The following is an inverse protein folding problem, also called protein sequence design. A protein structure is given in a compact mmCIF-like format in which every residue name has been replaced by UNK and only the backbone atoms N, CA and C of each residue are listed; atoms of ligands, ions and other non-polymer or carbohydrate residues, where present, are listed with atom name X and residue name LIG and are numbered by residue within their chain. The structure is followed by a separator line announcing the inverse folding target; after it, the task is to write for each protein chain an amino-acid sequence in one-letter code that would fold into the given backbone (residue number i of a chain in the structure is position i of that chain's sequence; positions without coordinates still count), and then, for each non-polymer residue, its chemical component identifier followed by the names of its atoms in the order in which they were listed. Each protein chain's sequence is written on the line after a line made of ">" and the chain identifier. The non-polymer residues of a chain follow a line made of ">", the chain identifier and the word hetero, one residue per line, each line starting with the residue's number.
data_IF_080225261670
#
_entry.id   IF_080225261670
#
_cell.length_a   1.000
_cell.length_b   1.000
_cell.length_c   1.000
_cell.angle_alpha   90.00
_cell.angle_beta   90.00
_cell.angle_gamma   90.00
#
_symmetry.space_group_name_H-M   'P 1'
#
loop_
_entity.id
_entity.type
_entity.pdbx_description
1 polymer ?
#
# COMPACT_ATOMS: atom_id res chain seq x y z
N UNK A 1 -15.30 22.47 -8.70
CA UNK A 1 -14.00 21.66 -8.29
C UNK A 1 -13.31 21.48 -9.79
N UNK A 2 -12.34 22.58 -9.84
CA UNK A 2 -11.24 22.93 -10.81
C UNK A 2 -11.32 21.50 -12.17
N UNK A 3 -10.83 21.62 -13.58
CA UNK A 3 -10.48 20.62 -14.31
C UNK A 3 -9.64 20.28 -13.52
N UNK A 4 -9.01 20.17 -12.94
CA UNK A 4 -7.57 20.15 -12.40
C UNK A 4 -7.59 18.35 -11.58
N UNK A 5 -9.04 18.31 -11.03
CA UNK A 5 -9.42 17.12 -10.77
C UNK A 5 -8.97 15.71 -11.31
N UNK A 6 -10.24 15.91 -12.76
CA UNK A 6 -9.72 14.70 -13.39
C UNK A 6 -8.44 15.06 -14.49
N UNK A 7 -7.74 15.78 -13.86
CA UNK A 7 -6.43 16.29 -15.06
C UNK A 7 -5.13 15.07 -13.82
N UNK A 8 -5.34 15.48 -12.63
CA UNK A 8 -4.66 14.38 -11.53
C UNK A 8 -5.68 13.21 -12.07
N UNK A 9 -6.54 12.97 -12.23
CA UNK A 9 -6.81 11.20 -12.12
C UNK A 9 -5.92 10.66 -13.50
N UNK A 10 -6.86 11.29 -14.24
CA UNK A 10 -5.89 10.92 -15.95
C UNK A 10 -4.09 10.99 -15.61
N UNK A 11 -3.72 11.88 -15.36
CA UNK A 11 -1.68 11.76 -14.97
C UNK A 11 -1.67 10.79 -14.14
N UNK A 12 -2.07 10.07 -12.45
CA UNK A 12 -1.92 9.33 -11.87
C UNK A 12 -2.15 8.03 -11.72
N UNK A 13 -4.05 8.03 -12.14
CA UNK A 13 -4.67 6.86 -12.78
C UNK A 13 -5.04 6.15 -14.15
N UNK A 14 -4.62 7.19 -15.04
CA UNK A 14 -4.95 6.43 -16.36
C UNK A 14 -6.66 6.38 -16.62
N UNK A 15 -7.22 7.39 -15.79
CA UNK A 15 -8.32 6.59 -15.96
C UNK A 15 -9.38 7.99 -16.51
N UNK A 16 -9.91 8.60 -17.74
CA UNK A 16 -11.14 9.67 -17.66
C UNK A 16 -12.60 9.30 -17.32
N UNK A 17 -13.22 10.45 -17.12
CA UNK A 17 -14.64 10.53 -17.38
C UNK A 17 -15.54 10.52 -18.30
N UNK A 18 -16.48 9.56 -18.16
CA UNK A 18 -17.53 8.89 -19.25
C UNK A 18 -18.05 9.85 -19.97
N UNK A 19 -17.91 11.36 -19.20
CA UNK A 19 -19.04 12.45 -19.89
C UNK A 19 -18.07 13.68 -20.04
N UNK A 20 -17.98 15.12 -20.27
CA UNK A 20 -17.79 16.02 -19.81
C UNK A 20 -18.07 16.22 -18.82
N UNK A 21 -16.80 17.11 -17.93
CA UNK A 21 -17.65 17.70 -15.94
C UNK A 21 -16.65 19.04 -16.26
N UNK A 22 -17.62 19.60 -16.19
CA UNK A 22 -17.99 21.40 -15.73
C UNK A 22 -17.92 21.73 -14.10
N UNK A 23 -17.43 23.18 -13.89
CA UNK A 23 -16.83 23.29 -12.73
C UNK A 23 -18.16 23.37 -11.67
N UNK A 24 -19.31 23.06 -11.55
CA UNK A 24 -21.46 22.72 -11.25
C UNK A 24 -20.90 21.55 -10.56
N UNK A 25 -19.99 20.26 -11.13
CA UNK A 25 -19.30 19.49 -10.42
C UNK A 25 -18.43 19.33 -8.74
N UNK A 26 -18.74 18.49 -8.27
CA UNK A 26 -17.66 18.19 -7.02
C UNK A 26 -17.10 16.59 -7.03
N UNK A 27 -16.82 16.50 -8.05
CA UNK A 27 -17.10 14.54 -8.42
C UNK A 27 -16.15 14.00 -7.46
N UNK A 28 -14.67 14.89 -6.52
CA UNK A 28 -14.29 14.22 -5.35
C UNK A 28 -14.72 14.33 -4.01
N UNK A 29 -15.76 14.61 -4.16
CA UNK A 29 -16.40 14.71 -2.70
C UNK A 29 -17.84 13.34 -2.94
N UNK A 30 -17.59 12.90 -3.72
CA UNK A 30 -18.60 11.91 -3.71
C UNK A 30 -18.26 10.51 -2.90
N UNK A 31 -16.41 10.69 -2.77
CA UNK A 31 -15.89 9.59 -1.39
C UNK A 31 -15.94 10.14 -0.04
N UNK A 32 -16.26 9.21 0.54
CA UNK A 32 -16.94 9.57 1.84
C UNK A 32 -16.12 9.94 2.67
N UNK A 33 -14.38 9.47 2.44
CA UNK A 33 -13.16 10.00 3.26
C UNK A 33 -12.58 11.09 2.65
N UNK A 34 -12.74 11.81 1.91
CA UNK A 34 -12.74 12.94 1.33
C UNK A 34 -13.79 14.42 1.77
N UNK A 35 -15.08 13.99 2.04
CA UNK A 35 -16.24 14.78 2.77
C UNK A 35 -16.61 14.98 4.02
N UNK A 36 -16.09 13.47 4.65
CA UNK A 36 -16.65 13.64 6.14
C UNK A 36 -14.54 13.09 6.62
N UNK A 37 -14.24 12.81 6.77
CA UNK A 37 -12.54 12.62 7.34
C UNK A 37 -11.42 12.79 6.62
N UNK A 38 -11.28 14.83 6.81
CA UNK A 38 -10.27 15.05 6.00
C UNK A 38 -8.58 14.84 6.28
N UNK A 39 -8.02 14.90 4.95
CA UNK A 39 -6.31 14.09 5.49
C UNK A 39 -6.24 12.52 5.86
N UNK A 40 -7.60 11.76 5.73
CA UNK A 40 -7.38 10.66 6.41
C UNK A 40 -6.75 8.95 5.11
N UNK A 41 -6.79 9.47 3.51
CA UNK A 41 -6.62 8.95 2.38
C UNK A 41 -5.19 8.56 2.69
N UNK A 42 -4.36 8.98 3.30
CA UNK A 42 -3.10 8.82 2.63
C UNK A 42 -2.74 7.47 3.53
N UNK A 43 -3.50 7.07 4.62
CA UNK A 43 -3.05 6.16 5.91
C UNK A 43 -3.26 5.35 5.03
N UNK A 44 -4.30 4.90 3.80
CA UNK A 44 -4.23 3.82 3.32
C UNK A 44 -3.44 3.51 2.46
N UNK A 45 -1.90 4.14 1.77
CA UNK A 45 -0.94 4.19 1.19
C UNK A 45 0.17 3.25 2.31
N UNK A 46 0.41 4.51 3.66
CA UNK A 46 1.52 4.06 4.45
C UNK A 46 0.94 2.58 4.99
N UNK A 47 -0.59 2.85 5.41
CA UNK A 47 -0.31 1.33 5.93
C UNK A 47 0.12 0.16 5.24
N UNK A 48 -0.54 -0.03 4.01
CA UNK A 48 -0.35 -1.07 2.71
C UNK A 48 1.30 -0.88 2.71
N UNK A 49 2.28 -0.37 2.50
CA UNK A 49 3.72 -0.53 2.66
C UNK A 49 4.00 -0.99 4.24
N UNK A 50 3.66 -0.17 5.04
CA UNK A 50 4.08 -1.54 6.34
C UNK A 50 3.51 -2.33 6.73
N UNK A 51 2.13 -2.53 6.13
CA UNK A 51 1.87 -4.43 6.03
C UNK A 51 2.56 -5.03 5.29
N UNK A 52 3.19 -4.68 3.80
CA UNK A 52 4.18 -5.48 3.48
C UNK A 52 5.42 -5.64 4.46
N UNK A 53 5.73 -4.92 4.37
CA UNK A 53 7.18 -4.70 5.14
C UNK A 53 7.35 -5.73 6.49
N UNK A 54 6.22 -5.73 7.01
CA UNK A 54 5.99 -6.18 8.30
C UNK A 54 5.62 -7.64 7.95
N UNK A 55 4.67 -8.29 6.95
CA UNK A 55 4.82 -9.49 6.51
C UNK A 55 6.05 -9.84 6.21
N UNK A 56 6.81 -9.23 5.37
CA UNK A 56 8.44 -10.11 5.04
C UNK A 56 9.25 -10.02 5.47
N UNK A 57 9.18 -9.39 7.06
CA UNK A 57 9.58 -9.66 7.97
C UNK A 57 9.37 -11.24 9.11
N UNK A 58 8.44 -11.28 9.18
CA UNK A 58 7.43 -12.46 9.58
C UNK A 58 8.09 -13.72 8.77
N UNK A 59 7.33 -13.43 7.23
CA UNK A 59 7.88 -14.76 6.64
C UNK A 59 8.96 -15.24 6.79
N UNK A 60 10.32 -14.29 6.27
CA UNK A 60 11.39 -14.81 6.01
C UNK A 60 12.42 -14.71 7.23
N UNK A 61 11.89 -13.74 8.30
CA UNK A 61 13.39 -13.84 9.54
C UNK A 61 12.36 -14.76 10.69
N UNK A 62 11.28 -14.91 10.60
CA UNK A 62 10.77 -15.36 11.63
C UNK A 62 10.14 -17.01 10.88
N UNK A 63 9.02 -17.01 10.27
CA UNK A 63 8.64 -18.47 9.55
C UNK A 63 9.46 -19.34 9.29
N UNK A 64 10.55 -18.24 8.03
CA UNK A 64 11.76 -18.76 7.07
C UNK A 64 10.90 -19.48 6.02
N UNK A 65 9.67 -19.12 5.53
CA UNK A 65 8.95 -19.29 4.42
C UNK A 65 8.63 -18.37 3.48
N UNK A 66 8.39 -18.66 1.79
CA UNK A 66 7.95 -17.90 1.22
C UNK A 66 6.82 -17.12 1.90
N UNK A 67 6.81 -15.57 1.47
CA UNK A 67 5.64 -14.77 2.02
C UNK A 67 4.54 -14.98 1.35
N UNK A 68 4.77 -15.19 -0.08
CA UNK A 68 3.53 -15.71 -0.67
C UNK A 68 2.30 -16.57 0.01
N UNK A 69 3.20 -17.83 0.79
CA UNK A 69 2.94 -19.05 1.19
C UNK A 69 2.75 -19.38 2.55
N UNK A 70 3.20 -18.42 3.49
CA UNK A 70 3.05 -18.21 4.94
C UNK A 70 2.02 -18.29 5.16
N UNK A 71 1.83 -19.00 7.14
CA UNK A 71 0.06 -18.77 7.57
C UNK A 71 1.26 -18.77 9.25
N UNK A 72 0.48 -17.80 9.79
CA UNK A 72 0.81 -17.26 10.97
C UNK A 72 0.44 -18.01 12.46
N UNK A 73 -0.98 -18.73 11.82
CA UNK A 73 -1.09 -19.81 12.88
C UNK A 73 -0.79 -20.41 13.59
N UNK A 74 -0.73 -20.53 15.04
CA UNK A 74 -0.20 -21.33 16.50
C UNK A 74 1.43 -20.86 16.46
N UNK A 75 2.22 -19.83 15.73
CA UNK A 75 3.26 -19.29 15.85
C UNK A 75 3.38 -18.40 17.05
N UNK A 76 3.67 -18.97 17.95
CA UNK A 76 4.13 -17.96 19.13
C UNK A 76 5.16 -16.63 18.96
N UNK A 77 6.48 -17.27 18.18
CA UNK A 77 7.09 -16.35 17.84
C UNK A 77 6.87 -14.93 17.09
N UNK A 78 6.07 -15.37 16.31
CA UNK A 78 5.08 -14.50 15.26
C UNK A 78 4.12 -13.28 16.40
N UNK A 79 3.04 -14.07 17.12
CA UNK A 79 2.17 -13.75 17.91
C UNK A 79 3.38 -13.10 19.18
N UNK A 80 4.70 -12.96 19.40
CA UNK A 80 5.43 -12.02 20.48
C UNK A 80 5.73 -11.13 19.54
N UNK A 81 6.41 -11.13 17.97
CA UNK A 81 6.84 -9.89 17.57
C UNK A 81 5.69 -8.88 17.36
N UNK A 82 4.61 -9.29 16.85
CA UNK A 82 3.50 -8.17 17.06
C UNK A 82 2.95 -7.38 18.07
N UNK A 83 2.96 -8.89 19.35
CA UNK A 83 3.15 -7.93 20.34
C UNK A 83 3.78 -7.06 20.95
N UNK A 84 5.28 -7.15 20.43
CA UNK A 84 6.02 -5.88 20.99
C UNK A 84 5.84 -4.86 20.22
N UNK A 85 5.53 -4.91 19.13
CA UNK A 85 5.20 -3.88 18.33
C UNK A 85 3.79 -2.81 18.52
N UNK A 86 2.98 -4.14 18.74
CA UNK A 86 1.50 -3.27 19.77
C UNK A 86 1.27 -2.74 20.86
N UNK A 87 2.35 -3.19 22.02
CA UNK A 87 2.31 -2.80 23.37
C UNK A 87 2.67 -1.36 22.99
N UNK A 88 3.50 -0.69 22.52
CA UNK A 88 4.31 0.64 22.84
C UNK A 88 2.45 1.68 22.06
N UNK A 89 1.76 1.24 21.63
CA UNK A 89 0.76 2.28 20.98
C UNK A 89 1.22 3.74 20.44
N UNK A 90 0.75 4.43 20.82
CA UNK A 90 1.13 5.46 20.32
C UNK A 90 2.51 6.75 21.15
N UNK A 91 2.93 5.82 22.12
CA UNK A 91 4.36 6.33 22.86
C UNK A 91 5.78 6.13 22.33
N UNK A 92 5.63 6.11 21.28
CA UNK A 92 6.81 5.98 20.90
C UNK A 92 6.27 6.26 19.27
N UNK A 93 7.45 6.60 18.82
CA UNK A 93 7.81 7.32 16.94
C UNK A 93 7.45 5.84 16.35
N UNK A 94 6.69 5.85 15.05
CA UNK A 94 6.22 4.78 14.34
C UNK A 94 7.22 4.21 13.83
N UNK A 95 7.85 5.25 13.27
CA UNK A 95 9.46 5.23 12.28
C UNK A 95 10.53 4.65 13.04
N UNK A 96 10.83 4.86 14.25
CA UNK A 96 11.56 4.05 15.28
C UNK A 96 10.96 2.94 15.47
N UNK A 97 10.16 2.64 15.58
CA UNK A 97 9.62 1.20 16.31
C UNK A 97 9.28 0.46 14.83
N UNK A 98 9.26 0.84 13.91
CA UNK A 98 9.28 -0.32 12.29
C UNK A 98 10.81 -0.57 12.01
N UNK A 99 11.92 0.50 12.37
CA UNK A 99 12.99 0.02 12.48
C UNK A 99 13.77 -0.59 13.29
N UNK A 100 13.35 -0.59 14.41
CA UNK A 100 13.82 -1.86 15.57
C UNK A 100 13.21 -2.95 15.48
N UNK A 101 12.13 -2.98 15.01
CA UNK A 101 11.16 -4.19 14.54
C UNK A 101 11.68 -4.76 13.42
N UNK A 102 11.93 -4.12 12.48
CA UNK A 102 11.98 -5.10 10.78
C UNK A 102 13.39 -4.80 10.49
N UNK A 103 14.01 -3.67 11.45
CA UNK A 103 16.01 -3.45 10.62
C UNK A 103 15.49 -2.22 9.49
N UNK A 104 14.49 -2.23 9.12
CA UNK A 104 14.39 -1.00 7.66
C UNK A 104 13.78 0.30 8.03
N UNK A 105 14.29 1.04 7.21
CA UNK A 105 13.10 2.22 7.66
C UNK A 105 12.02 1.73 6.56
N UNK A 106 10.79 2.98 6.38
CA UNK A 106 9.72 2.53 5.42
C UNK A 106 9.98 2.68 4.15
N UNK A 107 10.08 1.32 3.60
CA UNK A 107 10.06 0.55 2.09
C UNK A 107 9.19 0.52 1.62
N UNK A 108 8.93 0.51 -0.08
CA UNK A 108 8.33 -0.44 -1.11
C UNK A 108 8.62 -1.86 -1.48
N UNK A 109 9.98 -1.88 -0.97
CA UNK A 109 10.92 -2.96 -1.64
C UNK A 109 9.81 -4.00 -1.37
N UNK A 110 9.94 -4.57 -0.04
CA UNK A 110 8.60 -5.99 0.40
C UNK A 110 7.65 -6.07 -0.40
N UNK A 111 6.75 -4.93 -0.75
CA UNK A 111 5.79 -5.33 -1.74
C UNK A 111 6.01 -5.34 -3.30
N UNK A 112 7.47 -4.81 -3.37
CA UNK A 112 7.44 -4.95 -5.15
C UNK A 112 8.08 -6.39 -5.25
N UNK A 113 8.62 -7.30 -3.85
CA UNK A 113 9.01 -8.63 -4.42
C UNK A 113 8.32 -9.75 -4.00
N UNK A 114 7.28 -9.21 -2.81
CA UNK A 114 5.64 -9.87 -2.81
C UNK A 114 5.69 -10.20 -4.47
N UNK A 115 4.88 -8.91 -5.33
CA UNK A 115 4.29 -9.04 -6.29
C UNK A 115 5.22 -9.31 -7.62
N UNK A 116 7.00 -9.52 -6.98
CA UNK A 116 7.36 -9.74 -8.65
C UNK A 116 7.17 -11.30 -9.17
N UNK A 117 6.67 -12.29 -8.87
CA UNK A 117 6.09 -13.39 -9.47
C UNK A 117 4.91 -13.01 -10.58
N UNK A 118 4.14 -12.39 -9.77
CA UNK A 118 2.92 -11.44 -11.27
C UNK A 118 3.40 -10.69 -11.74
N UNK A 119 4.48 -10.07 -11.49
CA UNK A 119 5.15 -9.11 -12.61
C UNK A 119 5.45 -9.29 -13.63
N UNK A 120 6.20 -10.78 -13.41
CA UNK A 120 6.81 -11.30 -14.41
C UNK A 120 5.88 -11.94 -15.50
N UNK A 121 5.07 -12.39 -14.80
CA UNK A 121 3.67 -13.18 -15.70
C UNK A 121 3.12 -11.66 -16.68
N UNK A 122 2.86 -10.43 -15.95
CA UNK A 122 2.23 -9.58 -16.41
C UNK A 122 3.17 -9.02 -17.47
N UNK A 123 4.22 -9.25 -17.50
CA UNK A 123 5.12 -8.17 -18.40
C UNK A 123 5.54 -9.07 -19.82
N UNK A 124 5.44 -10.58 -19.58
CA UNK A 124 5.06 -11.63 -20.52
C UNK A 124 3.54 -11.27 -21.41
N UNK A 125 2.67 -11.02 -20.33
CA UNK A 125 0.99 -11.19 -21.11
C UNK A 125 0.86 -10.24 -21.70
N UNK A 126 1.96 -8.88 -21.45
CA UNK A 126 1.89 -7.61 -21.90
C UNK A 126 2.84 -7.29 -23.60
N UNK A 127 3.52 -8.03 -23.67
CA UNK A 127 4.47 -8.45 -24.70
C UNK A 127 3.62 -8.01 -26.71
N UNK A 128 4.11 -6.85 -26.57
CA UNK A 128 3.49 -6.24 -28.20
C UNK A 128 2.64 -5.31 -27.89
N UNK A 129 1.99 -5.29 -26.30
CA UNK A 129 1.24 -3.92 -25.95
C UNK A 129 1.51 -2.84 -26.12
N UNK A 130 0.68 -1.64 -25.93
CA UNK A 130 0.98 -0.20 -25.09
C UNK A 130 1.11 -0.38 -23.96
N UNK A 131 2.44 -0.09 -23.26
CA UNK A 131 2.02 0.26 -21.54
C UNK A 131 2.14 1.35 -21.09
N UNK A 132 0.82 2.19 -20.37
CA UNK A 132 0.55 3.24 -20.42
C UNK A 132 -0.40 3.71 -20.59
N UNK A 133 -0.65 5.08 -20.75
CA UNK A 133 -1.54 5.71 -21.12
C UNK A 133 -1.22 6.91 -21.31
N UNK A 134 -2.24 7.78 -22.46
CA UNK A 134 -2.19 9.31 -23.17
C UNK A 134 -2.97 9.99 -21.48
#
# INVERSE_FOLDING_TARGET
>A
MKPRWWQYVREHQGVEPPAPRGEEFCDAAIKTHINDTPAYYYSYAIATVLKFQLHDHIARKILKQPPQACNYADNKEVGAFLKKIMEKGATEDWRKVLKDATGEELSTRAMMEYFKPLMAWVEKENAGRQIGWE
#
